data_IF_387235323472
#
_entry.id   IF_387235323472
#
_cell.length_a   1.000
_cell.length_b   1.000
_cell.length_c   1.000
_cell.angle_alpha   90.00
_cell.angle_beta   90.00
_cell.angle_gamma   90.00
#
_symmetry.space_group_name_H-M   'P 1'
#
loop_
_entity.id
_entity.type
_entity.pdbx_description
1 polymer ?
#
# COMPACT_ATOMS: atom_id res chain seq x y z
N UNK A 1 1.08 16.41 17.47
CA UNK A 1 1.97 15.77 16.56
C UNK A 1 3.31 15.44 17.34
N UNK A 2 3.77 14.46 17.02
CA UNK A 2 5.05 13.96 17.17
C UNK A 2 6.49 15.20 17.14
N UNK A 3 7.64 15.62 17.70
CA UNK A 3 8.31 16.07 17.52
C UNK A 3 8.46 17.79 16.81
N UNK A 4 6.80 18.15 17.08
CA UNK A 4 6.67 19.50 16.49
C UNK A 4 6.28 19.66 15.22
N UNK A 5 6.32 18.02 14.43
CA UNK A 5 6.27 18.26 12.75
C UNK A 5 5.40 18.62 12.11
N UNK A 6 4.04 19.36 12.61
CA UNK A 6 2.71 19.32 12.62
C UNK A 6 2.12 18.16 11.90
N UNK A 7 2.48 16.71 12.09
CA UNK A 7 2.01 15.60 11.70
C UNK A 7 0.71 15.13 12.62
N UNK A 8 -0.19 14.84 12.30
CA UNK A 8 -1.61 14.26 12.57
C UNK A 8 -1.77 12.68 13.06
N UNK A 9 -2.23 11.95 13.46
CA UNK A 9 -1.79 10.34 14.30
C UNK A 9 -3.44 9.92 14.08
N UNK A 10 -3.86 9.28 13.51
CA UNK A 10 -5.69 8.94 12.99
C UNK A 10 -5.33 7.34 13.05
N UNK A 11 -6.33 7.14 14.28
CA UNK A 11 -6.33 5.19 13.96
C UNK A 11 -7.51 5.12 13.60
N UNK A 12 -7.34 4.25 12.73
CA UNK A 12 -8.80 3.81 11.69
C UNK A 12 -8.43 2.88 11.02
N UNK A 13 -8.75 1.87 9.95
CA UNK A 13 -8.75 1.29 8.74
C UNK A 13 -8.71 1.74 7.89
N UNK A 14 -7.93 1.53 6.63
CA UNK A 14 -7.31 2.23 5.46
C UNK A 14 -8.79 1.90 4.63
N UNK A 15 -9.75 0.43 4.80
CA UNK A 15 -10.40 0.56 4.14
C UNK A 15 -11.79 1.32 3.95
N UNK A 16 -12.03 1.96 5.39
CA UNK A 16 -13.41 2.47 5.76
C UNK A 16 -13.27 3.42 4.74
N UNK A 17 -14.50 3.48 4.18
CA UNK A 17 -14.91 4.35 3.54
C UNK A 17 -15.26 6.04 4.15
N UNK A 18 -15.10 6.26 5.74
CA UNK A 18 -15.64 7.04 6.37
C UNK A 18 -14.56 8.01 6.69
N UNK A 19 -13.17 6.95 6.65
CA UNK A 19 -12.26 7.44 7.17
C UNK A 19 -11.61 8.27 5.59
N UNK A 20 -11.63 7.49 4.42
CA UNK A 20 -11.36 7.81 3.50
C UNK A 20 -11.85 9.44 3.16
N UNK A 21 -13.05 9.33 3.26
CA UNK A 21 -14.00 11.02 3.08
C UNK A 21 -13.43 12.05 3.76
N UNK A 22 -13.25 11.78 5.21
CA UNK A 22 -12.69 12.40 6.40
C UNK A 22 -11.45 12.69 6.12
N UNK A 23 -10.58 12.15 5.38
CA UNK A 23 -8.75 12.33 5.04
C UNK A 23 -9.26 13.78 3.89
N UNK A 24 -8.33 14.93 4.03
CA UNK A 24 -7.78 15.51 2.66
C UNK A 24 -6.88 14.89 2.24
N UNK A 25 -7.39 15.79 0.44
CA UNK A 25 -6.39 15.50 -0.40
C UNK A 25 -5.37 15.74 -0.15
N UNK A 26 -4.46 14.74 -0.69
CA UNK A 26 -2.76 14.90 -0.53
C UNK A 26 -2.54 15.09 -2.00
N UNK A 27 -0.57 15.23 -1.84
CA UNK A 27 0.11 15.46 -2.66
C UNK A 27 1.11 13.89 -3.15
N UNK A 28 0.88 13.12 -2.33
CA UNK A 28 1.56 12.04 -1.73
C UNK A 28 1.03 10.96 -0.94
N UNK A 29 0.67 9.61 -1.19
CA UNK A 29 0.20 8.86 -0.21
C UNK A 29 1.12 8.02 -0.12
N UNK A 30 1.74 7.56 1.31
CA UNK A 30 2.86 6.32 1.22
C UNK A 30 2.22 4.95 1.52
N UNK A 31 2.63 4.10 1.82
CA UNK A 31 1.48 3.11 1.89
C UNK A 31 2.35 1.84 2.03
N UNK A 32 2.49 0.80 3.28
CA UNK A 32 2.86 -0.75 3.44
C UNK A 32 2.40 -1.35 4.20
N UNK A 33 0.94 -1.64 3.28
CA UNK A 33 -0.01 -2.21 3.56
C UNK A 33 0.59 -3.75 3.80
N UNK A 34 -0.29 -4.68 4.65
CA UNK A 34 0.00 -6.30 4.67
C UNK A 34 -0.50 -7.47 3.39
N UNK A 35 0.36 -7.92 3.26
CA UNK A 35 1.03 -8.50 1.52
C UNK A 35 0.79 -9.85 1.80
N UNK A 36 0.94 -10.27 2.87
CA UNK A 36 1.91 -11.83 2.82
C UNK A 36 0.19 -12.69 2.19
N UNK A 37 0.80 -13.80 1.53
CA UNK A 37 -0.39 -14.73 0.88
C UNK A 37 -0.70 -15.79 2.42
N UNK A 38 -1.93 -16.94 1.62
CA UNK A 38 -2.47 -17.86 2.76
C UNK A 38 -1.26 -18.93 3.06
N UNK A 39 -0.26 -18.93 1.93
CA UNK A 39 0.63 -19.92 1.96
C UNK A 39 1.59 -19.15 2.76
N UNK A 40 2.35 -17.95 2.64
CA UNK A 40 3.05 -17.27 3.48
C UNK A 40 2.94 -17.65 5.06
N UNK A 41 1.41 -16.70 5.45
CA UNK A 41 0.65 -17.47 6.77
C UNK A 41 1.22 -18.67 7.10
N UNK A 42 0.97 -19.59 6.23
CA UNK A 42 0.91 -21.09 7.11
C UNK A 42 2.51 -21.44 7.04
N UNK A 43 3.57 -20.70 6.90
CA UNK A 43 4.85 -20.76 6.60
C UNK A 43 5.65 -19.97 8.22
N UNK A 44 4.68 -18.82 8.69
CA UNK A 44 5.22 -18.32 9.40
C UNK A 44 4.66 -18.88 10.69
N UNK A 45 3.56 -19.78 10.58
CA UNK A 45 2.86 -20.48 12.14
C UNK A 45 3.92 -21.19 12.57
N UNK A 46 5.21 -21.32 11.63
CA UNK A 46 5.84 -22.53 12.36
C UNK A 46 7.03 -21.60 12.79
N UNK A 47 7.39 -20.58 13.04
CA UNK A 47 8.35 -19.79 13.57
C UNK A 47 7.54 -18.78 14.33
N UNK A 48 8.57 -18.28 14.93
CA UNK A 48 8.36 -17.68 16.79
C UNK A 48 7.65 -16.11 15.65
N UNK A 49 6.95 -15.29 15.95
CA UNK A 49 6.32 -14.22 14.87
C UNK A 49 5.71 -13.41 16.51
N UNK A 50 6.53 -11.92 16.14
CA UNK A 50 5.65 -11.15 17.17
C UNK A 50 4.89 -10.50 16.72
N UNK A 51 4.51 -10.41 15.58
CA UNK A 51 3.77 -9.52 14.80
C UNK A 51 2.06 -10.26 14.98
N UNK A 52 1.30 -9.64 15.29
CA UNK A 52 -0.27 -9.96 14.68
C UNK A 52 -0.48 -10.22 13.72
N UNK A 53 -1.09 -11.65 12.78
CA UNK A 53 -1.15 -11.75 11.72
C UNK A 53 -2.17 -11.22 10.75
N UNK A 54 -2.64 -10.35 11.51
CA UNK A 54 -3.57 -9.10 10.84
C UNK A 54 -2.97 -8.20 10.12
N UNK A 55 -1.97 -7.75 10.71
CA UNK A 55 -1.00 -6.93 10.85
C UNK A 55 -0.17 -7.39 9.35
N UNK A 56 -0.42 -8.93 8.76
CA UNK A 56 0.87 -9.56 8.21
C UNK A 56 -0.14 -9.56 6.74
N UNK A 57 -1.13 -10.29 7.14
CA UNK A 57 -1.66 -11.05 6.22
C UNK A 57 -2.60 -10.10 5.03
N UNK A 58 -2.14 -10.50 3.59
CA UNK A 58 -2.63 -9.58 2.43
C UNK A 58 -4.08 -10.23 1.28
N UNK A 59 -4.58 -10.96 2.50
CA UNK A 59 -5.18 -12.38 1.59
C UNK A 59 -4.86 -13.08 1.10
N UNK A 60 -5.53 -13.80 0.07
CA UNK A 60 -5.09 -15.41 -0.22
C UNK A 60 -3.86 -15.19 -1.35
N UNK A 61 -4.03 -14.39 -1.95
CA UNK A 61 -3.00 -14.03 -3.09
C UNK A 61 -2.09 -12.56 -2.53
N UNK A 62 -2.08 -11.97 -1.05
CA UNK A 62 -0.92 -11.09 -1.00
C UNK A 62 -1.48 -9.51 -0.98
N UNK A 63 -2.54 -9.21 -2.28
CA UNK A 63 -3.19 -8.31 -2.75
C UNK A 63 -4.50 -7.61 -2.02
N UNK A 64 -5.21 -8.19 -1.39
CA UNK A 64 -5.96 -7.70 -1.00
C UNK A 64 -6.42 -6.09 -0.76
N UNK A 65 -5.29 -5.73 -0.27
CA UNK A 65 -5.08 -4.07 0.59
C UNK A 65 -4.79 -3.16 -0.69
N UNK A 66 -3.62 -3.91 -1.23
CA UNK A 66 -3.34 -2.87 -2.99
C UNK A 66 -4.83 -2.65 -3.19
N UNK A 67 -5.76 -3.78 -3.79
CA UNK A 67 -7.23 -3.29 -4.26
C UNK A 67 -7.64 -2.76 -3.81
N UNK A 68 -7.81 -2.84 -2.81
CA UNK A 68 -8.77 -1.91 -2.09
C UNK A 68 -8.34 -0.41 -1.95
N UNK A 69 -6.88 -0.20 -1.38
CA UNK A 69 -6.18 1.19 -1.36
C UNK A 69 -6.08 2.14 -2.59
N UNK A 70 -5.91 1.30 -3.67
CA UNK A 70 -5.87 1.78 -5.01
C UNK A 70 -7.13 2.44 -5.17
N UNK A 71 -8.05 1.38 -4.97
CA UNK A 71 -9.86 2.11 -5.13
C UNK A 71 -10.19 3.11 -4.72
N UNK A 72 -10.34 3.17 -3.58
CA UNK A 72 -10.59 4.04 -2.64
C UNK A 72 -9.63 5.14 -2.51
N UNK A 73 -8.47 5.47 -1.98
CA UNK A 73 -7.83 6.32 -1.89
C UNK A 73 -7.21 7.24 -3.45
N UNK A 74 -7.18 6.25 -4.35
CA UNK A 74 -6.52 7.53 -5.64
C UNK A 74 -7.56 8.62 -5.89
N UNK A 75 -8.59 8.54 -5.25
CA UNK A 75 -9.61 9.98 -5.43
C UNK A 75 -8.83 11.22 -4.33
N UNK A 76 -8.13 10.71 -3.72
CA UNK A 76 -7.20 11.47 -2.19
C UNK A 76 -6.16 12.42 -3.02
N UNK A 77 -5.76 12.02 -3.81
CA UNK A 77 -4.65 12.35 -4.35
C UNK A 77 -4.95 13.58 -5.03
N UNK A 78 -4.24 14.75 -5.17
CA UNK A 78 -4.36 15.76 -6.03
C UNK A 78 -3.95 15.45 -7.29
N UNK A 79 -4.25 16.35 -8.40
CA UNK A 79 -4.10 16.30 -9.79
C UNK A 79 -2.66 15.69 -10.08
N UNK A 80 -1.93 14.69 -10.58
CA UNK A 80 0.13 14.95 -10.35
C UNK A 80 0.71 14.31 -9.57
N UNK A 81 -0.36 13.88 -8.17
CA UNK A 81 0.24 12.96 -7.30
C UNK A 81 0.43 11.96 -7.47
N UNK A 82 1.29 11.23 -6.25
CA UNK A 82 1.53 10.05 -6.00
C UNK A 82 1.69 8.83 -5.51
N UNK A 83 1.45 7.93 -5.54
CA UNK A 83 0.94 6.95 -4.93
C UNK A 83 1.83 5.83 -4.88
N UNK A 84 2.66 5.78 -3.42
CA UNK A 84 3.96 4.53 -3.59
C UNK A 84 3.67 3.28 -2.49
N UNK A 85 3.92 2.17 -3.11
CA UNK A 85 3.74 1.37 -1.85
C UNK A 85 4.93 0.29 -1.74
N UNK A 86 5.11 0.29 -0.67
CA UNK A 86 6.23 -0.77 -0.20
C UNK A 86 5.47 -2.82 -0.62
N UNK A 87 5.91 -3.54 -1.30
CA UNK A 87 5.72 -4.21 -1.44
C UNK A 87 6.65 -5.78 -1.23
N UNK A 88 5.59 -6.87 -1.51
CA UNK A 88 6.95 -8.30 -0.86
C UNK A 88 7.23 -9.02 -2.11
N UNK A 89 7.79 -9.31 -2.06
CA UNK A 89 8.46 -10.08 -3.21
C UNK A 89 7.81 -10.78 -4.14
N UNK A 90 8.16 -10.35 -5.28
CA UNK A 90 7.53 -11.40 -6.57
C UNK A 90 6.20 -10.64 -6.74
N UNK A 91 5.85 -9.02 -6.03
CA UNK A 91 4.58 -8.86 -6.19
C UNK A 91 4.25 -7.56 -7.20
N UNK A 92 5.67 -6.87 -7.67
CA UNK A 92 6.17 -5.93 -8.61
C UNK A 92 5.38 -5.96 -9.80
N UNK A 93 5.01 -7.05 -10.98
CA UNK A 93 3.91 -6.98 -11.80
C UNK A 93 2.64 -6.69 -11.20
N UNK A 94 2.24 -7.03 -10.54
CA UNK A 94 0.72 -7.32 -10.06
C UNK A 94 0.40 -5.85 -9.68
N UNK A 95 1.10 -5.53 -8.41
CA UNK A 95 0.51 -4.25 -7.93
C UNK A 95 0.53 -3.03 -9.57
N UNK A 96 2.06 -3.26 -9.95
CA UNK A 96 2.00 -2.07 -11.13
C UNK A 96 0.51 -2.28 -12.01
N UNK A 97 0.12 -3.35 -12.85
CA UNK A 97 -1.03 -3.56 -13.45
C UNK A 97 -2.02 -3.05 -12.72
N UNK A 98 -2.41 -3.21 -11.90
CA UNK A 98 -2.90 -3.04 -10.43
C UNK A 98 -3.44 -1.65 -10.92
N UNK A 99 -2.47 -0.75 -10.55
CA UNK A 99 -2.37 0.98 -10.46
C UNK A 99 -2.65 1.31 -11.57
N UNK A 100 -2.43 0.40 -12.86
CA UNK A 100 -2.43 1.06 -14.26
C UNK A 100 -3.73 0.80 -14.99
N UNK A 101 -4.65 -0.16 -14.25
CA UNK A 101 -5.65 -0.27 -14.27
C UNK A 101 -6.74 0.80 -13.87
N UNK A 102 -5.97 1.44 -12.82
CA UNK A 102 -6.89 2.43 -12.03
C UNK A 102 -6.65 3.84 -12.87
N UNK A 103 -5.95 3.85 -13.26
CA UNK A 103 -5.63 5.44 -14.35
C UNK A 103 -4.34 5.83 -13.56
N UNK A 104 -3.80 4.93 -13.18
CA UNK A 104 -2.22 5.77 -12.93
C UNK A 104 -1.24 5.49 -13.69
N UNK A 105 -0.34 7.11 -14.11
CA UNK A 105 0.64 6.69 -14.98
C UNK A 105 1.91 6.95 -14.75
N UNK A 106 2.95 6.72 -15.08
CA UNK A 106 4.18 6.72 -15.20
C UNK A 106 4.71 5.54 -14.16
N UNK A 107 3.67 4.08 -13.85
CA UNK A 107 3.60 3.21 -13.16
C UNK A 107 5.11 2.71 -12.92
N UNK A 108 5.53 2.59 -11.52
CA UNK A 108 7.75 2.05 -11.93
C UNK A 108 7.42 1.13 -10.45
N UNK A 109 8.28 0.72 -10.57
CA UNK A 109 8.95 -0.69 -9.82
C UNK A 109 10.64 -0.29 -9.38
N UNK A 110 10.85 -0.59 -7.73
CA UNK A 110 12.54 -0.16 -7.87
C UNK A 110 12.79 -1.00 -6.44
N UNK A 111 14.38 -1.36 -6.68
CA UNK A 111 14.89 -2.42 -6.22
C UNK A 111 15.30 -1.67 -4.62
N UNK A 112 15.66 -2.57 -3.57
CA UNK A 112 16.14 -2.13 -2.67
C UNK A 112 17.57 -2.31 -2.79
N UNK A 113 18.26 -2.41 -1.58
CA UNK A 113 20.56 -2.49 -1.77
C UNK A 113 20.47 -4.14 -2.26
N UNK A 114 19.53 -5.30 -2.28
CA UNK A 114 19.73 -6.21 -2.10
C UNK A 114 19.64 -6.88 -3.53
N UNK A 115 18.23 -5.67 -4.54
CA UNK A 115 18.53 -6.04 -5.76
C UNK A 115 17.20 -6.67 -5.89
N UNK A 116 16.47 -6.77 -4.97
CA UNK A 116 15.10 -7.05 -4.59
C UNK A 116 13.76 -5.90 -5.19
N UNK A 117 12.73 -5.70 -5.60
CA UNK A 117 11.48 -5.16 -6.09
C UNK A 117 11.16 -4.76 -4.62
N UNK A 118 10.95 -3.78 -4.27
CA UNK A 118 10.68 -3.63 -2.58
C UNK A 118 9.61 -2.20 -2.75
N UNK A 119 9.21 -1.35 -4.01
CA UNK A 119 8.63 -0.21 -4.61
C UNK A 119 8.03 -0.30 -5.51
N UNK A 120 6.64 0.07 -5.64
CA UNK A 120 5.94 0.40 -6.68
C UNK A 120 5.04 1.91 -6.50
N UNK A 121 5.25 3.15 -7.86
CA UNK A 121 4.76 3.96 -7.68
C UNK A 121 4.20 4.73 -8.81
N UNK A 122 2.89 5.48 -8.95
CA UNK A 122 2.86 5.71 -10.13
C UNK A 122 1.98 7.13 -9.96
N UNK A 123 1.53 7.64 -10.85
CA UNK A 123 1.27 9.15 -10.79
C UNK A 123 -0.09 9.47 -10.94
N UNK A 124 -1.31 10.08 -10.21
CA UNK A 124 -2.62 10.41 -10.76
C UNK A 124 -2.83 11.11 -11.19
N UNK A 125 -3.28 11.47 -12.90
CA UNK A 125 -3.97 12.92 -12.84
C UNK A 125 -5.41 12.79 -12.97
N UNK A 126 -6.15 13.64 -12.16
CA UNK A 126 -7.52 14.12 -12.52
C UNK A 126 -7.78 14.32 -13.48
#
# INVERSE_FOLDING_TARGET
SLNGSGAEIVMGDVTDETLVESTPEADLIVCNPPYLTTEDMDALQREVTFEPAEALFGGEDGLDFYREIVRKWKKKLKSGGVMLFEIGIGQEDEVMRLMIQHGFKNVRCRKDLCDVYRCVSGIYEK
#
